data_IF_257641941107
#
_entry.id   IF_257641941107
#
_cell.length_a   1.000
_cell.length_b   1.000
_cell.length_c   1.000
_cell.angle_alpha   90.00
_cell.angle_beta   90.00
_cell.angle_gamma   90.00
#
_symmetry.space_group_name_H-M   'P 1'
#
loop_
_entity.id
_entity.type
_entity.pdbx_description
1 polymer ?
#
# COMPACT_ATOMS: atom_id res chain seq x y z
N UNK A 1 29.00 13.09 14.77
CA UNK A 1 29.98 13.94 14.91
C UNK A 1 28.82 15.54 15.29
N UNK A 2 28.82 14.56 16.61
CA UNK A 2 28.28 15.54 17.73
C UNK A 2 29.18 15.31 18.83
N UNK A 3 29.48 16.69 19.21
CA UNK A 3 29.74 17.09 20.57
C UNK A 3 30.49 16.68 21.95
N UNK A 4 31.99 17.04 21.73
CA UNK A 4 33.00 17.50 22.65
C UNK A 4 32.99 18.78 23.23
N UNK A 5 31.21 18.80 23.74
CA UNK A 5 31.18 20.02 24.23
C UNK A 5 30.82 20.18 25.75
N UNK A 6 30.24 18.90 26.65
CA UNK A 6 30.42 19.01 28.07
C UNK A 6 30.96 19.24 29.18
N UNK A 7 32.45 18.73 28.47
CA UNK A 7 33.23 18.39 29.45
C UNK A 7 34.01 19.82 30.38
N UNK A 8 33.63 20.62 30.56
CA UNK A 8 34.49 22.03 31.46
C UNK A 8 33.29 22.88 31.69
N UNK A 9 32.55 21.93 32.90
CA UNK A 9 32.13 22.91 33.87
C UNK A 9 31.83 22.07 34.90
N UNK A 10 33.08 21.06 35.82
CA UNK A 10 33.00 20.41 37.08
C UNK A 10 34.09 21.38 37.52
N UNK A 11 33.94 22.67 37.76
CA UNK A 11 34.72 23.20 38.76
C UNK A 11 34.08 23.15 39.98
N UNK A 12 34.59 22.01 40.77
CA UNK A 12 34.48 21.70 42.29
C UNK A 12 35.25 23.08 43.01
N UNK A 13 34.13 23.44 43.33
CA UNK A 13 34.49 24.51 44.00
C UNK A 13 34.67 23.83 45.49
N UNK A 14 36.38 23.01 45.48
CA UNK A 14 36.53 22.50 46.77
C UNK A 14 36.89 24.10 47.79
N UNK A 15 36.04 24.15 48.89
CA UNK A 15 35.84 24.59 49.94
C UNK A 15 37.22 24.13 50.49
N UNK A 16 38.17 24.45 50.39
CA UNK A 16 39.85 24.05 51.39
C UNK A 16 39.35 24.62 52.73
N UNK A 17 38.87 23.17 53.38
CA UNK A 17 38.84 23.23 54.88
C UNK A 17 39.88 24.46 56.01
N UNK A 18 40.99 24.50 55.31
CA UNK A 18 42.02 24.92 55.76
C UNK A 18 41.63 26.84 55.65
N UNK A 19 40.78 26.93 54.98
CA UNK A 19 40.26 28.25 55.19
C UNK A 19 40.03 29.22 56.20
N UNK A 20 41.04 30.11 56.60
CA UNK A 20 41.15 30.27 58.38
C UNK A 20 39.84 30.80 58.57
N UNK A 21 39.31 31.70 57.18
CA UNK A 21 37.97 32.27 57.58
C UNK A 21 37.14 31.44 57.60
N UNK A 22 37.12 30.33 56.94
CA UNK A 22 35.69 29.14 57.38
C UNK A 22 36.22 28.76 58.73
N UNK A 23 37.21 28.67 59.44
CA UNK A 23 37.38 27.89 60.72
C UNK A 23 37.34 29.04 62.13
N UNK A 24 37.57 29.95 61.61
CA UNK A 24 37.17 31.20 62.49
C UNK A 24 35.31 31.20 62.40
N UNK A 25 34.79 31.37 61.55
CA UNK A 25 33.06 30.80 61.26
C UNK A 25 32.88 29.65 61.80
N UNK A 26 33.37 28.35 61.86
CA UNK A 26 33.12 27.39 62.61
C UNK A 26 33.26 27.32 64.15
N UNK A 27 34.24 27.70 64.30
CA UNK A 27 34.61 28.13 66.01
C UNK A 27 33.80 28.99 66.64
N UNK A 28 33.23 30.23 65.80
CA UNK A 28 32.06 31.05 66.44
C UNK A 28 30.64 30.17 66.65
N UNK A 29 30.21 29.08 65.59
CA UNK A 29 28.93 28.85 65.05
C UNK A 29 28.91 27.49 66.06
N UNK A 30 30.41 27.13 66.74
CA UNK A 30 30.40 25.82 68.05
C UNK A 30 29.72 26.45 69.54
N UNK A 31 30.33 27.76 69.79
CA UNK A 31 29.71 28.74 70.71
C UNK A 31 28.23 28.18 71.25
N UNK A 32 27.24 28.43 69.27
CA UNK A 32 26.46 28.90 70.05
C UNK A 32 24.66 27.46 69.53
N UNK A 33 25.45 26.72 68.78
CA UNK A 33 24.94 25.11 69.17
C UNK A 33 25.09 24.91 70.44
N UNK A 34 23.73 24.07 71.23
CA UNK A 34 24.11 23.12 71.84
C UNK A 34 24.05 21.66 71.47
N UNK A 35 24.11 20.72 72.39
CA UNK A 35 23.92 19.45 72.00
C UNK A 35 23.03 18.97 70.79
N UNK A 36 21.89 19.47 71.63
CA UNK A 36 20.89 19.26 71.65
C UNK A 36 20.02 19.94 70.45
N UNK A 37 20.19 20.82 70.01
CA UNK A 37 19.90 21.82 68.51
C UNK A 37 20.47 20.86 67.79
N UNK A 38 21.19 20.12 67.87
CA UNK A 38 22.87 19.55 66.69
C UNK A 38 22.20 17.78 66.94
N UNK A 39 21.57 17.53 67.95
CA UNK A 39 20.65 16.30 67.61
C UNK A 39 19.34 16.14 66.72
N UNK A 40 18.56 17.43 67.15
CA UNK A 40 17.51 17.63 66.48
C UNK A 40 17.23 18.08 64.75
N UNK A 41 18.33 18.73 64.39
CA UNK A 41 19.21 19.15 63.26
C UNK A 41 19.30 17.76 62.41
N UNK A 42 20.16 16.92 63.21
CA UNK A 42 20.33 15.16 62.71
C UNK A 42 19.23 14.75 62.46
N UNK A 43 18.67 14.83 63.42
CA UNK A 43 17.01 13.55 63.03
C UNK A 43 16.22 14.07 62.05
N UNK A 44 16.17 15.70 61.80
CA UNK A 44 15.47 16.37 60.69
C UNK A 44 16.11 15.43 59.22
N UNK A 45 17.68 15.84 59.43
CA UNK A 45 18.22 15.40 58.22
C UNK A 45 17.87 13.50 57.89
N UNK A 46 18.01 13.05 59.02
CA UNK A 46 17.64 11.52 58.44
C UNK A 46 16.43 11.21 57.96
N UNK A 47 15.09 11.83 58.45
CA UNK A 47 13.74 12.16 58.01
C UNK A 47 13.61 12.32 56.35
N UNK A 48 14.42 12.90 56.21
CA UNK A 48 14.37 13.93 55.08
C UNK A 48 14.85 13.23 53.80
N UNK A 49 16.25 12.27 54.46
CA UNK A 49 17.03 11.30 53.41
C UNK A 49 15.87 10.17 53.32
N UNK A 50 15.50 9.85 54.26
CA UNK A 50 14.36 8.27 54.04
C UNK A 50 13.28 8.90 52.82
N UNK A 51 12.90 9.90 53.39
CA UNK A 51 11.86 10.58 52.38
C UNK A 51 12.30 10.62 51.14
N UNK A 52 13.49 11.27 51.12
CA UNK A 52 13.99 11.27 49.50
C UNK A 52 14.51 9.61 49.00
N UNK A 53 14.55 9.08 49.40
CA UNK A 53 14.86 7.57 49.16
C UNK A 53 13.78 6.95 48.87
N UNK A 54 12.65 7.05 49.64
CA UNK A 54 11.68 6.57 49.15
C UNK A 54 10.85 7.25 48.01
N UNK A 55 11.31 8.30 47.82
CA UNK A 55 10.75 9.51 46.50
C UNK A 55 11.30 8.60 45.21
N UNK A 56 12.71 8.51 45.20
CA UNK A 56 13.37 7.64 44.29
C UNK A 56 12.87 6.51 43.93
N UNK A 57 12.51 5.45 45.13
CA UNK A 57 11.91 4.40 44.65
C UNK A 57 10.25 4.57 43.94
N UNK A 58 9.89 5.06 44.30
CA UNK A 58 8.25 5.99 43.27
C UNK A 58 8.38 6.31 42.14
N UNK A 59 9.72 7.11 41.96
CA UNK A 59 10.07 7.81 40.81
C UNK A 59 10.52 6.49 39.49
N UNK A 60 11.39 5.37 40.15
CA UNK A 60 11.66 4.40 39.53
C UNK A 60 10.56 3.41 39.18
N UNK A 61 9.59 3.20 40.33
CA UNK A 61 8.56 2.24 39.44
C UNK A 61 7.64 3.01 38.56
N UNK A 62 6.94 4.37 38.67
CA UNK A 62 6.68 4.90 37.93
C UNK A 62 7.24 4.97 36.49
N UNK A 63 8.81 5.16 36.17
CA UNK A 63 9.62 5.06 35.04
C UNK A 63 9.42 3.62 34.53
N UNK A 64 9.42 2.89 35.22
CA UNK A 64 9.47 0.96 34.75
C UNK A 64 7.80 0.85 34.41
N UNK A 65 6.61 1.44 34.73
CA UNK A 65 5.53 1.45 34.14
C UNK A 65 5.32 2.19 33.04
N UNK A 66 5.96 3.41 33.05
CA UNK A 66 5.69 3.94 31.32
C UNK A 66 6.66 3.80 30.71
N UNK A 67 7.29 2.60 30.70
CA UNK A 67 8.44 2.12 30.03
C UNK A 67 7.48 0.79 29.75
N UNK A 68 6.73 -0.23 30.38
CA UNK A 68 6.09 -1.08 30.27
C UNK A 68 4.99 -0.92 29.58
N UNK A 69 4.09 0.42 29.50
CA UNK A 69 2.88 0.60 28.74
C UNK A 69 3.01 1.17 27.15
N UNK A 70 4.44 1.82 27.46
CA UNK A 70 5.21 1.91 26.41
C UNK A 70 5.22 1.00 25.14
N UNK A 71 5.67 -0.13 25.62
CA UNK A 71 5.99 -1.19 25.43
C UNK A 71 4.59 -2.26 24.57
N UNK A 72 4.14 -2.06 25.55
CA UNK A 72 2.31 -2.82 25.07
C UNK A 72 1.57 -1.84 24.09
N UNK A 73 1.68 -0.27 23.63
CA UNK A 73 1.19 0.09 22.87
C UNK A 73 1.86 0.22 21.82
N UNK A 74 3.69 -0.07 21.28
CA UNK A 74 4.22 -0.26 20.30
C UNK A 74 3.86 -1.71 19.78
N UNK A 75 3.81 -2.58 20.73
CA UNK A 75 3.58 -4.35 20.46
C UNK A 75 1.93 -4.11 19.39
N UNK A 76 1.26 -3.42 19.90
CA UNK A 76 -0.33 -3.21 19.48
C UNK A 76 -0.17 -2.67 17.83
N UNK A 77 0.56 -1.27 17.80
CA UNK A 77 1.04 -0.70 16.43
C UNK A 77 1.29 -1.67 15.61
N UNK A 78 2.25 -2.77 16.02
CA UNK A 78 3.06 -3.81 15.38
C UNK A 78 2.03 -4.58 14.76
N UNK A 79 1.29 -5.06 15.55
CA UNK A 79 0.36 -5.83 15.17
C UNK A 79 -0.99 -4.97 14.40
N UNK A 80 -1.14 -3.86 14.65
CA UNK A 80 -2.10 -3.49 13.86
C UNK A 80 -1.99 -3.01 12.02
N UNK A 81 0.12 -3.16 12.08
CA UNK A 81 0.65 -2.91 10.96
C UNK A 81 0.31 -4.40 10.14
N UNK A 82 0.52 -5.55 10.70
CA UNK A 82 0.56 -6.59 10.33
C UNK A 82 -0.87 -6.96 9.96
N UNK A 83 -1.63 -6.84 9.93
CA UNK A 83 -3.53 -6.91 9.97
C UNK A 83 -3.62 -5.88 8.98
N UNK A 84 -3.02 -4.30 8.65
CA UNK A 84 -3.61 -3.61 7.47
C UNK A 84 -2.44 -4.16 6.63
N UNK A 85 -2.00 -5.14 6.39
CA UNK A 85 0.21 -5.25 5.18
C UNK A 85 -1.45 -7.00 4.83
N UNK A 86 -1.90 -7.81 5.59
CA UNK A 86 -2.40 -8.87 5.03
C UNK A 86 -3.67 -8.71 4.60
N UNK A 87 -4.11 -7.53 5.32
CA UNK A 87 -6.18 -6.85 4.07
C UNK A 87 -5.21 -6.84 2.97
N UNK A 88 -4.15 -5.82 2.78
CA UNK A 88 -3.84 -5.13 1.26
C UNK A 88 -3.80 -6.48 0.53
N UNK A 89 -2.62 -7.43 0.69
CA UNK A 89 -2.69 -8.80 0.40
C UNK A 89 -3.65 -9.43 -0.34
N UNK A 90 -5.37 -9.37 0.43
CA UNK A 90 -6.24 -10.21 -0.04
C UNK A 90 -7.06 -9.09 -0.63
N UNK A 91 -7.09 -7.87 -0.73
CA UNK A 91 -7.59 -7.17 -2.14
C UNK A 91 -6.63 -7.02 -2.89
N UNK A 92 -5.65 -7.49 -3.31
CA UNK A 92 -4.81 -7.15 -4.77
C UNK A 92 -5.28 -8.82 -5.47
N UNK A 93 -5.16 -10.12 -4.68
CA UNK A 93 -5.73 -11.63 -4.73
C UNK A 93 -6.83 -10.91 -5.43
N UNK A 94 -8.36 -10.56 -4.40
CA UNK A 94 -9.80 -10.45 -5.32
C UNK A 94 -9.60 -9.59 -6.34
N UNK A 95 -8.87 -8.01 -6.64
CA UNK A 95 -9.08 -7.90 -7.50
C UNK A 95 -8.55 -8.67 -9.03
N UNK A 96 -7.32 -9.48 -8.71
CA UNK A 96 -6.80 -10.13 -9.72
C UNK A 96 -7.84 -10.86 -10.43
N UNK A 97 -8.32 -11.68 -9.22
CA UNK A 97 -9.81 -12.39 -9.57
C UNK A 97 -11.26 -11.98 -10.44
N UNK A 98 -11.23 -10.92 -10.48
CA UNK A 98 -12.46 -9.90 -11.03
C UNK A 98 -12.17 -9.58 -12.13
N UNK A 99 -10.36 -9.33 -12.44
CA UNK A 99 -10.34 -9.36 -13.57
C UNK A 99 -10.40 -10.42 -14.90
N UNK A 100 -9.85 -11.35 -14.01
CA UNK A 100 -9.55 -13.19 -14.91
C UNK A 100 -10.99 -13.39 -15.24
N UNK A 101 -12.45 -13.31 -13.82
CA UNK A 101 -13.54 -13.24 -14.50
C UNK A 101 -14.02 -12.78 -15.72
N UNK A 102 -14.21 -11.07 -15.73
CA UNK A 102 -14.50 -11.11 -16.92
C UNK A 102 -13.78 -11.19 -18.24
N UNK A 103 -12.26 -11.51 -18.05
CA UNK A 103 -11.63 -12.19 -19.51
C UNK A 103 -12.15 -13.14 -19.63
N UNK A 104 -12.60 -14.11 -18.79
CA UNK A 104 -12.56 -15.24 -19.36
C UNK A 104 -13.81 -15.01 -19.64
N UNK A 105 -15.01 -14.58 -19.26
CA UNK A 105 -16.37 -14.11 -19.76
C UNK A 105 -16.24 -13.96 -21.54
N UNK A 106 -15.37 -12.46 -21.61
CA UNK A 106 -15.87 -11.96 -22.56
C UNK A 106 -14.87 -12.91 -23.50
N UNK A 107 -13.84 -14.38 -23.35
CA UNK A 107 -13.59 -15.06 -24.28
C UNK A 107 -14.51 -16.24 -24.65
N UNK A 108 -15.14 -16.52 -23.99
CA UNK A 108 -16.05 -17.66 -23.81
C UNK A 108 -17.37 -17.10 -24.31
N UNK A 109 -17.88 -15.78 -24.55
CA UNK A 109 -18.57 -14.80 -25.81
C UNK A 109 -18.18 -15.09 -26.86
N UNK A 110 -16.74 -14.43 -27.03
CA UNK A 110 -16.37 -14.29 -28.54
C UNK A 110 -16.11 -15.91 -28.92
N UNK A 111 -15.63 -17.22 -28.20
CA UNK A 111 -15.92 -18.16 -28.65
C UNK A 111 -17.16 -18.85 -28.94
N UNK A 112 -18.08 -18.76 -28.14
CA UNK A 112 -19.46 -19.40 -28.59
C UNK A 112 -19.97 -18.82 -30.20
N UNK A 113 -19.76 -17.10 -30.35
CA UNK A 113 -20.41 -16.12 -31.38
C UNK A 113 -19.31 -16.44 -32.86
N UNK A 114 -18.46 -17.43 -32.64
CA UNK A 114 -16.77 -17.71 -33.44
C UNK A 114 -17.67 -19.12 -33.36
N UNK A 115 -17.86 -19.74 -33.02
CA UNK A 115 -18.81 -21.36 -33.03
C UNK A 115 -19.74 -20.95 -33.93
N UNK A 116 -20.87 -20.35 -33.17
CA UNK A 116 -22.37 -19.67 -34.20
C UNK A 116 -21.81 -19.64 -35.60
N UNK A 117 -21.16 -18.84 -36.03
CA UNK A 117 -20.85 -17.88 -37.27
C UNK A 117 -20.15 -18.82 -37.97
N UNK A 118 -19.31 -19.54 -37.76
CA UNK A 118 -18.09 -20.67 -38.37
C UNK A 118 -19.22 -22.14 -38.39
N UNK A 119 -20.68 -22.60 -38.43
CA UNK A 119 -21.39 -23.34 -38.93
C UNK A 119 -21.19 -23.51 -39.78
N UNK A 120 -21.74 -24.90 -40.65
CA UNK A 120 -21.83 -25.30 -41.99
C UNK A 120 -23.43 -24.45 -42.66
N UNK A 121 -23.44 -23.45 -43.44
CA UNK A 121 -24.47 -23.03 -44.03
C UNK A 121 -24.57 -21.20 -43.22
N UNK A 122 -23.77 -21.22 -42.11
CA UNK A 122 -24.19 -19.70 -41.02
C UNK A 122 -23.26 -18.46 -42.53
N UNK A 123 -23.45 -17.54 -41.31
CA UNK A 123 -22.86 -16.15 -42.14
C UNK A 123 -21.60 -16.41 -42.71
N UNK A 124 -20.73 -17.14 -41.99
CA UNK A 124 -19.26 -17.11 -42.76
C UNK A 124 -19.42 -17.36 -44.41
N UNK A 125 -19.66 -19.42 -44.40
CA UNK A 125 -20.29 -19.67 -45.22
C UNK A 125 -20.69 -18.43 -46.49
N UNK A 126 -22.14 -18.08 -46.29
CA UNK A 126 -22.71 -17.41 -46.86
C UNK A 126 -21.83 -15.87 -47.59
N UNK A 127 -21.15 -15.56 -46.59
CA UNK A 127 -20.00 -15.09 -47.29
C UNK A 127 -19.40 -15.16 -47.98
N UNK A 128 -18.70 -16.11 -47.40
CA UNK A 128 -17.55 -17.33 -48.88
C UNK A 128 -18.55 -17.71 -50.24
N UNK A 129 -19.56 -17.86 -49.94
CA UNK A 129 -20.25 -18.31 -51.23
C UNK A 129 -20.19 -17.28 -51.98
N UNK A 130 -20.92 -15.78 -51.73
CA UNK A 130 -20.71 -14.32 -52.49
C UNK A 130 -20.05 -13.97 -52.78
N UNK A 131 -18.79 -14.32 -52.07
CA UNK A 131 -17.17 -14.04 -52.36
C UNK A 131 -16.91 -14.81 -54.02
N UNK A 132 -17.24 -15.78 -53.78
CA UNK A 132 -16.76 -16.90 -54.68
C UNK A 132 -17.62 -16.68 -56.00
N UNK A 133 -18.70 -16.80 -56.24
CA UNK A 133 -20.01 -15.96 -56.75
C UNK A 133 -19.27 -14.98 -57.93
N UNK A 134 -18.92 -13.86 -56.63
CA UNK A 134 -17.93 -12.45 -57.41
C UNK A 134 -16.79 -12.83 -58.18
N UNK A 135 -15.95 -13.33 -57.92
CA UNK A 135 -15.16 -14.05 -58.29
C UNK A 135 -14.88 -14.79 -59.29
N UNK A 136 -16.06 -15.63 -59.48
CA UNK A 136 -16.19 -16.07 -60.68
C UNK A 136 -16.50 -14.62 -62.31
N UNK A 137 -16.90 -13.94 -62.45
CA UNK A 137 -16.54 -12.72 -63.22
C UNK A 137 -17.92 -13.26 -63.89
N UNK A 138 -19.02 -13.83 -63.25
CA UNK A 138 -20.29 -13.52 -64.03
C UNK A 138 -21.11 -12.05 -63.78
N UNK A 139 -20.82 -11.63 -62.81
CA UNK A 139 -21.55 -10.28 -62.16
C UNK A 139 -20.65 -8.87 -63.37
N UNK A 140 -21.23 -7.77 -63.21
CA UNK A 140 -20.71 -7.17 -64.08
C UNK A 140 -20.49 -5.36 -63.21
N UNK A 141 -21.16 -5.52 -61.97
CA UNK A 141 -20.77 -4.65 -60.48
C UNK A 141 -21.52 -5.36 -59.73
N UNK A 142 -20.92 -5.07 -58.16
CA UNK A 142 -20.80 -5.90 -57.36
C UNK A 142 -22.55 -5.81 -56.50
N UNK A 143 -22.52 -4.36 -56.85
CA UNK A 143 -24.60 -4.66 -56.33
C UNK A 143 -25.31 -5.33 -57.30
N UNK A 144 -25.12 -5.76 -58.52
CA UNK A 144 -25.98 -6.24 -59.51
C UNK A 144 -25.53 -8.03 -58.62
N UNK A 145 -24.22 -8.50 -58.59
CA UNK A 145 -24.38 -9.47 -57.81
C UNK A 145 -24.49 -9.92 -56.41
N UNK A 146 -24.77 -8.87 -55.62
CA UNK A 146 -25.49 -8.93 -54.39
C UNK A 146 -26.71 -8.43 -54.73
N UNK A 147 -27.53 -8.40 -55.08
CA UNK A 147 -29.21 -8.24 -55.44
C UNK A 147 -29.42 -9.40 -56.08
N UNK A 148 -28.30 -10.25 -57.11
CA UNK A 148 -28.81 -11.92 -57.27
C UNK A 148 -28.65 -12.99 -56.58
N UNK A 149 -27.26 -12.75 -55.83
CA UNK A 149 -26.69 -13.90 -55.36
C UNK A 149 -27.57 -13.80 -53.19
N UNK A 150 -28.25 -12.76 -53.23
CA UNK A 150 -28.95 -12.76 -51.99
C UNK A 150 -29.66 -13.44 -51.36
N UNK A 151 -30.79 -13.52 -52.36
CA UNK A 151 -32.02 -14.26 -52.52
C UNK A 151 -31.62 -15.83 -52.08
N UNK A 152 -30.83 -16.26 -53.21
CA UNK A 152 -30.34 -17.74 -53.54
C UNK A 152 -29.44 -18.14 -51.72
N UNK A 153 -28.88 -17.03 -51.36
CA UNK A 153 -27.84 -17.30 -50.31
C UNK A 153 -29.50 -17.03 -48.88
N UNK A 154 -30.54 -16.53 -48.79
CA UNK A 154 -30.87 -16.18 -47.94
C UNK A 154 -30.32 -15.35 -47.05
N UNK A 155 -30.00 -14.04 -47.71
CA UNK A 155 -29.70 -12.85 -47.08
C UNK A 155 -29.73 -11.91 -47.08
N UNK A 156 -30.14 -10.85 -46.23
CA UNK A 156 -30.98 -9.42 -46.75
C UNK A 156 -29.58 -8.78 -48.00
N UNK A 157 -30.24 -8.21 -48.65
CA UNK A 157 -29.27 -7.37 -50.00
C UNK A 157 -28.11 -6.43 -49.21
N UNK A 158 -28.33 -5.88 -48.45
CA UNK A 158 -27.39 -4.99 -47.25
C UNK A 158 -26.26 -5.92 -46.78
N UNK A 159 -26.71 -7.07 -46.68
CA UNK A 159 -25.62 -7.86 -45.96
C UNK A 159 -24.32 -8.65 -47.19
N UNK A 160 -25.24 -8.89 -47.99
CA UNK A 160 -24.56 -9.29 -49.23
C UNK A 160 -23.72 -7.87 -50.17
N UNK A 161 -24.21 -7.06 -49.85
CA UNK A 161 -23.17 -5.65 -50.58
C UNK A 161 -21.78 -5.35 -49.49
N UNK A 162 -22.15 -5.90 -48.35
CA UNK A 162 -21.10 -5.56 -46.81
C UNK A 162 -20.02 -6.50 -47.30
N UNK A 163 -20.66 -7.83 -47.98
CA UNK A 163 -19.80 -9.26 -47.74
C UNK A 163 -18.51 -9.02 -48.78
N UNK A 164 -18.71 -8.03 -49.79
CA UNK A 164 -18.25 -7.54 -51.03
C UNK A 164 -17.47 -6.49 -50.94
N UNK A 165 -17.61 -5.54 -49.82
CA UNK A 165 -16.72 -4.01 -49.98
C UNK A 165 -15.68 -3.88 -49.95
N UNK A 166 -14.70 -4.82 -49.63
CA UNK A 166 -13.38 -5.49 -49.94
C UNK A 166 -12.83 -6.09 -51.14
N UNK A 167 -13.67 -7.09 -51.62
CA UNK A 167 -13.23 -7.98 -52.76
C UNK A 167 -12.62 -7.59 -53.93
N UNK A 168 -11.44 -7.81 -54.11
CA UNK A 168 -11.32 -7.71 -55.58
C UNK A 168 -11.58 -7.39 -56.75
N UNK A 169 -11.54 -7.00 -57.87
CA UNK A 169 -12.71 -7.02 -58.88
C UNK A 169 -11.79 -7.88 -59.57
N UNK A 170 -13.30 -9.23 -60.07
CA UNK A 170 -12.84 -10.07 -60.31
C UNK A 170 -12.27 -10.20 -61.81
N UNK A 171 -11.46 -10.83 -62.64
CA UNK A 171 -11.02 -11.20 -64.66
C UNK A 171 -12.22 -10.66 -64.79
N UNK A 172 -11.94 -9.13 -65.68
CA UNK A 172 -12.89 -9.52 -66.73
C UNK A 172 -13.04 -10.72 -68.02
N UNK A 173 -14.51 -11.29 -67.83
CA UNK A 173 -14.26 -12.03 -69.02
C UNK A 173 -14.15 -10.91 -70.47
N UNK A 174 -12.60 -11.52 -70.81
CA UNK A 174 -12.48 -11.09 -72.05
C UNK A 174 -13.47 -11.57 -73.27
N UNK A 175 -14.37 -11.00 -73.51
CA UNK A 175 -15.52 -11.31 -74.58
C UNK A 175 -14.55 -11.29 -75.92
N UNK A 176 -14.16 -12.48 -76.14
CA UNK A 176 -13.59 -12.51 -77.78
C UNK A 176 -14.66 -11.73 -78.26
#
# INVERSE_FOLDING_TARGET
MTDKASEKAKGETQLREDDPRVRAKVKSLRKWITLDAAIDILAMYMVAADIAEKREDEISQIARRLGDTAKIELANAVAALDLALSATKIAKVMAGRVIQSKTKASNRGKAAADALHSKPGNSRDKQEAIRAAWASGKYSSRDLCAEQECAALNMAPGTARRALRNTPEPPRRCTA
#
